data_IF_601767466481
#
_entry.id   IF_601767466481
#
_cell.length_a   1.000
_cell.length_b   1.000
_cell.length_c   1.000
_cell.angle_alpha   90.00
_cell.angle_beta   90.00
_cell.angle_gamma   90.00
#
_symmetry.space_group_name_H-M   'P 1'
#
loop_
_entity.id
_entity.type
_entity.pdbx_description
1 polymer ?
#
# COMPACT_ATOMS: atom_id res chain seq x y z
N UNK A 1 -22.89 -20.76 7.59
CA UNK A 1 -22.38 -20.04 6.69
C UNK A 1 -21.84 -20.14 5.46
N UNK A 2 -22.10 -20.40 4.47
CA UNK A 2 -21.15 -20.59 2.91
C UNK A 2 -20.52 -19.32 2.91
N UNK A 3 -18.86 -19.95 2.97
CA UNK A 3 -18.19 -18.46 2.68
C UNK A 3 -17.41 -18.80 0.75
N UNK A 4 -17.80 -17.73 0.02
CA UNK A 4 -17.57 -17.21 -1.05
C UNK A 4 -16.31 -17.33 -1.43
N UNK A 5 -15.45 -18.42 -2.10
CA UNK A 5 -13.97 -18.11 -2.93
C UNK A 5 -14.02 -17.37 -4.14
N UNK A 6 -13.05 -16.51 -4.20
CA UNK A 6 -12.66 -15.39 -5.06
C UNK A 6 -11.18 -15.77 -5.38
N UNK A 7 -11.36 -16.31 -7.23
CA UNK A 7 -10.10 -16.68 -7.40
C UNK A 7 -9.85 -15.64 -8.35
N UNK A 8 -8.16 -14.74 -7.84
CA UNK A 8 -8.29 -13.36 -8.83
C UNK A 8 -6.55 -14.01 -9.39
N UNK A 9 -6.20 -13.87 -10.66
CA UNK A 9 -4.69 -14.51 -11.01
C UNK A 9 -3.92 -13.39 -10.41
N UNK A 10 -4.14 -12.40 -10.18
CA UNK A 10 -3.27 -10.74 -9.78
C UNK A 10 -2.95 -10.98 -8.21
N UNK A 11 -3.84 -12.36 -7.33
CA UNK A 11 -3.72 -11.69 -6.09
C UNK A 11 -3.13 -13.32 -5.54
N UNK A 12 -2.17 -13.54 -4.73
CA UNK A 12 -1.32 -15.03 -3.90
C UNK A 12 -2.87 -15.65 -3.17
N UNK A 13 -3.26 -16.89 -3.71
CA UNK A 13 -4.41 -17.57 -2.74
C UNK A 13 -5.52 -17.15 -3.00
N UNK A 14 -6.30 -17.58 -2.53
CA UNK A 14 -8.09 -17.78 -2.36
C UNK A 14 -8.46 -16.51 -1.43
N UNK A 15 -9.25 -15.86 -1.88
CA UNK A 15 -10.31 -15.27 -0.95
C UNK A 15 -11.44 -15.59 -0.55
N UNK A 16 -11.76 -15.44 0.71
CA UNK A 16 -12.79 -16.19 1.50
C UNK A 16 -13.57 -15.14 1.97
N UNK A 17 -15.03 -14.90 1.76
CA UNK A 17 -15.76 -13.83 2.31
C UNK A 17 -17.41 -14.48 2.66
N UNK A 18 -17.49 -14.10 3.62
CA UNK A 18 -19.41 -13.96 4.22
C UNK A 18 -19.75 -13.00 3.45
N UNK A 19 -21.20 -13.53 2.86
CA UNK A 19 -22.05 -12.70 2.09
C UNK A 19 -22.92 -11.94 3.57
N UNK A 20 -23.15 -10.76 2.28
CA UNK A 20 -24.36 -9.87 2.81
C UNK A 20 -23.27 -8.64 3.08
N UNK A 21 -22.07 -8.70 3.25
CA UNK A 21 -21.48 -7.46 3.52
C UNK A 21 -20.36 -6.45 2.03
N UNK A 22 -20.48 -5.59 2.22
CA UNK A 22 -19.70 -4.97 1.51
C UNK A 22 -17.96 -5.04 1.39
N UNK A 23 -17.66 -5.18 0.34
CA UNK A 23 -15.77 -5.41 0.53
C UNK A 23 -15.45 -4.26 -0.18
N UNK A 24 -14.47 -3.74 1.34
CA UNK A 24 -13.53 -2.71 0.98
C UNK A 24 -12.01 -3.28 0.41
N UNK A 25 -11.67 -2.82 -0.27
CA UNK A 25 -10.35 -3.04 -0.90
C UNK A 25 -9.30 -2.12 -0.99
N UNK A 26 -8.40 -1.89 0.12
CA UNK A 26 -7.48 -1.54 0.52
C UNK A 26 -6.27 -1.32 -0.09
N UNK A 27 -5.83 -0.32 -1.12
CA UNK A 27 -4.71 -0.73 -1.85
C UNK A 27 -4.10 0.53 -1.47
N UNK A 28 -2.30 1.01 -1.57
CA UNK A 28 -1.55 1.81 -1.23
C UNK A 28 -1.33 2.47 -2.70
N UNK A 29 -1.53 3.60 -2.41
CA UNK A 29 -1.36 4.76 -3.77
C UNK A 29 -0.37 6.10 -3.39
N UNK A 30 0.57 5.87 -3.83
CA UNK A 30 1.96 6.93 -3.05
C UNK A 30 2.29 7.94 -4.64
N UNK A 31 1.97 9.05 -3.66
CA UNK A 31 2.44 10.61 -4.97
C UNK A 31 4.25 10.85 -4.18
N UNK A 32 5.17 10.22 -5.22
CA UNK A 32 6.27 11.45 -5.01
C UNK A 32 6.57 12.32 -5.30
N UNK A 33 7.53 13.22 -5.12
CA UNK A 33 7.61 14.65 -5.85
C UNK A 33 7.78 15.10 -6.80
N UNK A 34 8.76 13.79 -7.49
CA UNK A 34 8.53 14.23 -9.24
C UNK A 34 7.18 13.76 -9.82
N UNK A 35 6.37 12.91 -9.29
CA UNK A 35 5.45 12.23 -9.45
C UNK A 35 4.10 11.01 -8.96
N UNK A 36 3.62 10.15 -9.84
CA UNK A 36 3.43 8.88 -9.29
C UNK A 36 4.24 8.07 -9.69
N UNK A 37 4.74 7.28 -9.63
CA UNK A 37 5.64 6.09 -10.16
C UNK A 37 4.66 4.93 -10.42
N UNK A 38 5.24 4.83 -11.41
CA UNK A 38 4.17 3.28 -12.61
C UNK A 38 3.68 1.89 -11.58
N UNK A 39 4.99 1.64 -10.82
CA UNK A 39 4.91 0.71 -9.88
C UNK A 39 3.64 0.71 -8.77
N UNK A 40 3.32 1.77 -8.63
CA UNK A 40 2.34 2.41 -7.34
C UNK A 40 0.51 2.22 -8.28
N UNK A 41 0.99 2.07 -9.46
CA UNK A 41 -0.33 1.98 -10.27
C UNK A 41 -0.73 0.08 -10.11
N UNK A 42 0.35 -0.73 -9.72
CA UNK A 42 0.23 -2.24 -9.67
C UNK A 42 -0.93 -3.00 -8.30
N UNK A 43 -1.23 -1.42 -7.70
CA UNK A 43 -2.54 -1.60 -6.53
C UNK A 43 -3.65 -1.83 -7.18
N UNK A 44 -4.10 -0.57 -8.24
CA UNK A 44 -4.69 -0.54 -8.76
C UNK A 44 -5.25 -1.75 -9.69
N UNK A 45 -4.80 -2.43 -10.76
CA UNK A 45 -4.97 -3.23 -11.06
C UNK A 45 -6.02 -4.43 -10.71
N UNK A 46 -4.72 -4.99 -9.51
CA UNK A 46 -5.24 -6.38 -8.79
C UNK A 46 -6.90 -5.51 -8.04
N UNK A 47 -6.93 -4.10 -7.25
CA UNK A 47 -8.16 -3.93 -6.65
C UNK A 47 -9.58 -3.83 -7.97
N UNK A 48 -9.18 -3.37 -9.37
CA UNK A 48 -10.24 -3.40 -9.85
C UNK A 48 -10.77 -4.40 -10.23
N UNK A 49 -9.59 -5.93 -10.70
CA UNK A 49 -10.46 -6.73 -11.07
C UNK A 49 -10.77 -7.76 -9.84
N UNK A 50 -10.31 -7.94 -8.92
CA UNK A 50 -10.86 -8.34 -7.70
C UNK A 50 -12.41 -7.30 -7.57
N UNK A 51 -13.07 -6.15 -8.18
CA UNK A 51 -14.01 -5.77 -8.26
C UNK A 51 -14.81 -5.80 -8.60
N UNK A 52 -14.37 -6.28 -9.97
CA UNK A 52 -14.94 -7.03 -11.36
C UNK A 52 -15.39 -8.13 -10.67
N UNK A 53 -14.27 -9.34 -9.65
CA UNK A 53 -15.26 -10.53 -9.44
C UNK A 53 -16.21 -10.44 -8.57
N UNK A 54 -15.76 -9.36 -7.53
CA UNK A 54 -16.82 -9.34 -6.84
C UNK A 54 -18.42 -8.90 -6.76
N UNK A 55 -18.24 -8.35 -7.90
CA UNK A 55 -19.67 -8.22 -8.63
C UNK A 55 -20.38 -9.40 -9.41
N UNK A 56 -19.46 -9.87 -9.65
CA UNK A 56 -20.05 -11.38 -10.79
C UNK A 56 -20.26 -12.13 -9.58
N UNK A 57 -20.16 -12.34 -8.20
CA UNK A 57 -20.51 -12.71 -7.22
C UNK A 57 -21.71 -12.50 -6.11
N UNK A 58 -21.94 -10.97 -6.93
CA UNK A 58 -23.13 -10.34 -6.32
C UNK A 58 -22.77 -9.61 -4.75
N UNK A 59 -21.50 -9.26 -5.23
CA UNK A 59 -20.72 -8.09 -3.78
C UNK A 59 -20.61 -7.06 -4.16
N UNK A 60 -21.32 -6.11 -3.23
CA UNK A 60 -20.59 -4.77 -3.22
C UNK A 60 -19.54 -4.49 -3.02
N UNK A 61 -18.82 -3.52 -4.07
CA UNK A 61 -17.30 -3.36 -3.42
C UNK A 61 -17.03 -1.86 -3.68
N UNK A 62 -16.36 -0.86 -2.87
CA UNK A 62 -15.58 0.08 -2.55
C UNK A 62 -13.59 -0.09 -2.66
N UNK A 63 -13.17 0.14 -3.42
CA UNK A 63 -11.90 0.76 -3.56
C UNK A 63 -11.58 1.68 -2.90
N UNK A 64 -10.68 1.54 -1.59
CA UNK A 64 -10.08 2.46 -0.63
C UNK A 64 -8.65 2.98 -1.09
N UNK A 65 -8.15 4.02 -1.73
CA UNK A 65 -6.66 4.66 -1.91
C UNK A 65 -6.23 5.18 -0.85
N UNK A 66 -5.31 4.61 -0.41
CA UNK A 66 -4.46 4.72 1.02
C UNK A 66 -3.30 5.81 0.63
N UNK A 67 -3.06 6.96 1.04
CA UNK A 67 -2.06 8.23 0.66
C UNK A 67 -0.79 8.01 1.88
N UNK A 68 0.02 7.02 1.93
CA UNK A 68 0.78 7.33 3.48
C UNK A 68 2.10 8.57 3.00
N UNK A 69 1.97 8.95 2.35
CA UNK A 69 2.90 10.68 2.15
C UNK A 69 2.96 11.16 3.74
N UNK A 70 1.79 11.41 4.48
CA UNK A 70 1.47 11.80 5.58
C UNK A 70 2.88 11.07 6.95
N UNK A 71 2.72 9.80 6.61
CA UNK A 71 3.71 9.05 7.14
C UNK A 71 4.98 9.20 6.79
N UNK A 72 5.20 9.43 5.82
CA UNK A 72 6.83 9.27 5.04
C UNK A 72 7.10 11.05 5.37
N UNK A 73 6.67 11.73 5.10
CA UNK A 73 6.69 13.42 5.51
C UNK A 73 7.12 13.58 7.15
N UNK A 74 6.70 12.90 7.65
CA UNK A 74 7.07 12.94 8.84
C UNK A 74 8.37 11.72 9.31
N UNK A 75 8.69 11.07 8.79
CA UNK A 75 9.91 10.01 9.31
C UNK A 75 10.39 10.34 8.37
N UNK A 76 10.49 10.91 7.35
CA UNK A 76 11.84 11.61 6.42
C UNK A 76 12.19 13.45 6.54
N UNK A 77 11.35 13.94 7.44
CA UNK A 77 11.01 15.69 7.26
C UNK A 77 10.61 15.89 5.32
N UNK A 78 9.95 15.09 4.94
CA UNK A 78 9.99 15.72 3.65
C UNK A 78 8.98 16.58 3.30
N UNK A 79 9.05 18.02 3.16
CA UNK A 79 8.73 19.15 2.75
C UNK A 79 8.18 18.62 1.51
N UNK A 80 6.44 18.83 1.62
CA UNK A 80 6.09 18.69 -0.30
C UNK A 80 5.71 20.19 -0.40
N UNK A 81 6.45 20.84 -1.10
CA UNK A 81 5.99 22.13 -1.73
C UNK A 81 5.31 21.56 -2.76
N UNK A 82 4.89 20.59 -3.37
CA UNK A 82 4.66 20.32 -4.43
C UNK A 82 2.58 19.95 -4.38
N UNK A 83 2.23 20.17 -5.73
CA UNK A 83 0.76 19.89 -5.48
C UNK A 83 0.45 18.00 -5.27
N UNK A 84 -0.11 17.65 -4.25
CA UNK A 84 -0.17 16.02 -4.10
C UNK A 84 -2.14 16.23 -5.08
N UNK A 85 -2.43 17.00 -5.80
CA UNK A 85 -3.34 17.39 -6.23
C UNK A 85 -3.58 16.66 -8.04
N UNK A 86 -2.87 16.61 -8.47
CA UNK A 86 -2.45 16.03 -9.53
C UNK A 86 -2.43 14.10 -9.35
N UNK A 87 -2.22 13.87 -8.07
CA UNK A 87 -1.57 12.76 -8.17
C UNK A 87 -3.25 11.77 -8.27
N UNK A 88 -4.18 12.85 -7.20
CA UNK A 88 -5.60 11.83 -7.19
C UNK A 88 -6.32 12.30 -8.06
N UNK A 89 -6.10 13.31 -8.73
CA UNK A 89 -6.84 13.92 -10.28
C UNK A 89 -6.71 12.47 -10.85
N UNK A 90 -5.45 11.99 -11.15
CA UNK A 90 -5.10 11.03 -12.59
C UNK A 90 -5.90 9.46 -11.46
N UNK A 91 -5.75 9.22 -10.40
CA UNK A 91 -5.71 8.06 -9.92
C UNK A 91 -7.22 8.04 -10.19
N UNK A 92 -8.35 8.86 -9.55
CA UNK A 92 -9.72 9.28 -9.82
C UNK A 92 -9.97 9.11 -11.16
N UNK A 93 -9.59 9.78 -12.40
CA UNK A 93 -10.21 9.42 -13.73
C UNK A 93 -9.63 8.09 -13.78
N UNK A 94 -8.56 7.21 -13.88
CA UNK A 94 -8.14 5.77 -14.49
C UNK A 94 -9.56 4.87 -13.82
N UNK A 95 -9.70 5.23 -12.12
CA UNK A 95 -10.68 4.38 -11.48
C UNK A 95 -12.24 4.79 -11.99
N UNK A 96 -12.41 5.80 -12.07
CA UNK A 96 -13.84 6.04 -12.67
C UNK A 96 -13.94 5.51 -14.08
N UNK A 97 -12.74 5.89 -15.10
CA UNK A 97 -12.74 5.49 -16.38
C UNK A 97 -12.79 4.05 -16.63
N UNK A 98 -12.80 2.98 -15.38
CA UNK A 98 -12.86 1.42 -15.21
C UNK A 98 -13.88 1.20 -14.17
N UNK A 99 -15.29 2.06 -14.49
CA UNK A 99 -16.73 1.76 -13.55
C UNK A 99 -16.35 1.22 -12.21
N UNK A 100 -15.33 1.68 -11.00
CA UNK A 100 -15.46 1.39 -10.26
C UNK A 100 -16.17 2.42 -9.37
N UNK A 101 -16.12 1.80 -8.01
CA UNK A 101 -16.27 2.92 -6.95
C UNK A 101 -15.00 3.22 -5.76
N UNK A 102 -14.84 4.04 -5.46
CA UNK A 102 -13.60 4.48 -4.76
C UNK A 102 -13.59 5.80 -3.75
N UNK A 103 -12.96 5.73 -2.72
CA UNK A 103 -12.68 6.71 -2.42
C UNK A 103 -11.06 7.67 -2.15
N UNK A 104 -10.79 8.42 -1.33
CA UNK A 104 -9.43 8.25 -0.86
C UNK A 104 -9.27 8.25 0.74
N UNK A 105 -8.80 7.70 1.01
CA UNK A 105 -8.41 7.94 2.32
C UNK A 105 -7.22 8.20 2.89
N UNK A 106 -7.47 9.69 3.02
CA UNK A 106 -6.21 10.26 3.51
C UNK A 106 -6.06 9.90 5.04
N UNK A 107 -4.70 9.51 5.05
CA UNK A 107 -3.87 9.20 6.12
C UNK A 107 -3.83 10.29 6.93
N UNK A 108 -5.13 10.52 8.20
CA UNK A 108 -5.23 12.07 9.01
C UNK A 108 -3.95 12.46 9.21
N UNK A 109 -3.64 14.12 9.25
CA UNK A 109 -2.88 14.46 9.87
C UNK A 109 -2.35 13.87 11.23
N UNK A 110 -1.37 13.57 11.41
CA UNK A 110 -0.39 12.37 12.59
C UNK A 110 -0.71 13.86 13.17
N UNK A 111 -1.52 13.54 14.42
CA UNK A 111 -1.33 14.82 15.75
C UNK A 111 -0.72 14.37 16.65
N UNK A 112 0.12 15.17 17.57
CA UNK A 112 1.06 14.90 18.79
C UNK A 112 0.88 13.68 19.39
N UNK A 113 -0.65 13.42 19.94
CA UNK A 113 -0.90 12.05 20.85
C UNK A 113 -0.20 10.87 19.72
N UNK A 114 -0.77 10.55 18.62
CA UNK A 114 -0.43 9.54 17.40
C UNK A 114 0.89 9.33 17.85
N UNK A 115 1.85 10.39 17.39
CA UNK A 115 3.45 10.21 17.33
C UNK A 115 3.95 9.58 18.55
N UNK A 116 3.13 9.93 19.93
CA UNK A 116 3.56 9.49 21.00
C UNK A 116 3.28 7.75 21.53
N UNK A 117 1.98 7.31 21.05
CA UNK A 117 1.96 6.18 20.23
C UNK A 117 2.60 5.21 19.70
N UNK A 118 3.22 6.00 18.70
CA UNK A 118 3.85 5.78 17.91
C UNK A 118 5.11 5.37 17.78
N UNK A 119 6.06 5.76 19.12
CA UNK A 119 7.27 5.87 19.40
C UNK A 119 7.22 4.97 20.39
N UNK A 120 5.89 4.73 21.40
CA UNK A 120 5.21 3.46 22.10
C UNK A 120 5.52 1.87 21.62
N UNK A 121 4.88 2.48 20.37
CA UNK A 121 5.19 0.97 19.58
C UNK A 121 6.07 0.49 19.15
N UNK A 122 6.93 1.59 18.84
CA UNK A 122 8.82 1.29 18.38
C UNK A 122 9.26 0.60 19.66
N UNK A 123 9.21 1.03 20.57
CA UNK A 123 9.88 0.93 21.70
C UNK A 123 9.74 -1.01 21.56
N UNK A 124 7.99 -1.15 21.75
CA UNK A 124 7.53 -2.54 21.69
C UNK A 124 8.62 -3.29 20.84
N UNK A 125 8.69 -2.68 19.36
CA UNK A 125 9.60 -3.97 18.44
C UNK A 125 10.88 -3.93 18.85
N UNK A 126 11.27 -2.96 19.56
CA UNK A 126 13.04 -2.75 19.57
C UNK A 126 13.17 -4.03 20.90
N UNK A 127 12.24 -4.11 21.57
CA UNK A 127 12.30 -4.99 22.72
C UNK A 127 11.74 -6.44 22.59
N UNK A 128 11.67 -6.91 21.46
CA UNK A 128 11.17 -8.06 20.96
C UNK A 128 12.05 -9.27 20.88
N UNK A 129 11.53 -10.42 21.58
CA UNK A 129 12.33 -11.44 21.78
C UNK A 129 11.78 -12.35 20.42
N UNK A 130 10.90 -12.11 19.31
CA UNK A 130 10.30 -13.14 18.66
C UNK A 130 11.50 -12.51 17.30
N UNK A 131 12.36 -13.81 16.75
CA UNK A 131 13.43 -13.77 16.04
C UNK A 131 12.79 -12.57 14.65
N UNK A 132 11.34 -13.08 14.17
CA UNK A 132 11.50 -13.07 12.76
C UNK A 132 11.05 -11.44 13.08
N UNK A 133 10.22 -10.70 14.34
CA UNK A 133 10.15 -9.39 14.15
C UNK A 133 11.37 -8.73 14.71
N UNK A 134 12.55 -9.39 15.15
CA UNK A 134 14.18 -8.16 15.33
C UNK A 134 14.62 -8.34 14.23
N UNK A 135 14.82 -9.67 13.05
CA UNK A 135 15.07 -9.77 11.65
C UNK A 135 14.87 -8.35 11.20
N UNK A 136 13.12 -8.55 10.95
CA UNK A 136 12.63 -7.26 10.26
C UNK A 136 13.07 -6.17 11.04
N UNK A 137 13.19 -5.78 12.32
CA UNK A 137 13.70 -4.72 12.83
C UNK A 137 14.80 -3.92 12.38
N UNK A 138 15.42 -4.99 12.50
CA UNK A 138 17.19 -4.91 11.36
C UNK A 138 17.21 -4.56 10.31
N UNK A 139 16.84 -5.25 9.48
CA UNK A 139 16.73 -5.16 8.17
C UNK A 139 16.42 -3.61 7.65
N UNK A 140 15.10 -2.96 8.73
CA UNK A 140 14.42 -1.63 8.37
C UNK A 140 15.38 -0.71 8.82
N UNK A 141 15.89 -0.84 9.98
CA UNK A 141 16.91 -0.02 10.66
C UNK A 141 18.05 0.43 9.34
N UNK A 142 18.61 -1.19 9.12
CA UNK A 142 19.97 -0.83 7.85
C UNK A 142 19.50 -0.78 6.39
N UNK A 143 18.03 -0.74 6.41
CA UNK A 143 17.72 0.28 5.18
C UNK A 143 17.07 1.65 5.30
N UNK A 144 16.70 1.82 6.39
CA UNK A 144 16.94 3.84 7.18
C UNK A 144 18.31 4.35 6.84
N UNK A 145 19.14 3.19 7.96
CA UNK A 145 20.38 4.02 7.78
C UNK A 145 21.08 4.22 6.26
N UNK A 146 21.00 3.13 5.56
CA UNK A 146 21.65 3.35 4.16
C UNK A 146 21.16 5.31 3.57
N UNK A 147 19.96 5.01 3.50
CA UNK A 147 19.28 6.21 2.79
C UNK A 147 19.11 7.43 3.60
N UNK A 148 19.56 7.56 5.02
CA UNK A 148 18.60 8.83 5.80
C UNK A 148 19.84 8.40 7.18
N UNK A 149 21.32 7.89 7.36
CA UNK A 149 22.08 7.73 8.49
C UNK A 149 21.65 7.19 9.76
N UNK A 150 22.08 7.94 10.56
CA UNK A 150 21.41 7.32 12.09
C UNK A 150 19.77 8.14 12.40
N UNK A 151 19.39 9.17 11.93
CA UNK A 151 17.80 9.45 11.81
C UNK A 151 17.17 8.52 11.20
N UNK A 152 17.57 8.64 9.89
CA UNK A 152 17.05 7.09 9.29
C UNK A 152 16.47 6.13 9.61
N UNK A 153 17.77 5.47 10.53
CA UNK A 153 17.05 4.13 11.26
C UNK A 153 16.64 4.61 12.25
N UNK A 154 16.36 5.90 13.16
CA UNK A 154 15.17 5.51 14.08
C UNK A 154 13.94 5.96 13.28
N UNK A 155 13.61 6.60 12.78
CA UNK A 155 12.80 6.98 11.65
C UNK A 155 11.89 5.94 11.15
N UNK A 156 12.79 4.84 10.84
CA UNK A 156 12.78 4.13 10.40
C UNK A 156 11.92 2.62 10.94
N UNK A 157 12.07 2.48 12.33
CA UNK A 157 11.30 2.17 13.09
C UNK A 157 9.97 2.60 13.46
N UNK A 158 10.11 3.99 13.78
CA UNK A 158 8.58 4.60 13.44
C UNK A 158 7.46 4.63 12.66
N UNK A 159 8.53 4.20 11.14
CA UNK A 159 7.41 3.94 10.42
C UNK A 159 7.13 2.78 10.22
N UNK A 160 8.13 1.62 10.92
CA UNK A 160 7.46 0.27 10.81
C UNK A 160 6.14 0.02 11.82
N UNK A 161 6.22 1.34 12.95
CA UNK A 161 4.87 1.45 13.18
C UNK A 161 4.22 1.68 13.22
N UNK A 162 4.38 2.73 11.98
CA UNK A 162 3.23 3.29 11.44
C UNK A 162 2.30 3.25 10.35
N UNK A 163 3.34 2.42 9.65
CA UNK A 163 2.45 1.44 8.49
C UNK A 163 1.70 0.65 8.56
N UNK A 164 1.94 -0.42 9.54
CA UNK A 164 0.93 -1.61 9.78
C UNK A 164 -0.61 -0.92 10.13
N UNK A 165 -0.81 0.11 10.65
CA UNK A 165 -1.82 1.11 11.33
C UNK A 165 -2.23 1.92 9.79
N UNK A 166 -2.30 2.10 8.79
CA UNK A 166 -2.47 3.11 7.63
C UNK A 166 -3.79 1.50 6.95
N UNK A 167 -2.99 0.48 6.94
CA UNK A 167 -4.28 -0.69 6.84
C UNK A 167 -4.98 -1.32 7.92
N UNK A 168 -6.29 -1.01 7.54
CA UNK A 168 -7.44 -0.81 8.51
C UNK A 168 -7.55 -1.33 10.24
N UNK A 169 -6.31 -2.07 10.61
CA UNK A 169 -6.73 -3.33 11.33
C UNK A 169 -6.18 -2.50 12.73
N UNK A 170 -5.22 -1.12 12.86
CA UNK A 170 -5.12 -0.41 13.71
C UNK A 170 -5.61 1.07 13.89
N UNK A 171 -6.71 1.53 13.68
CA UNK A 171 -7.71 2.74 14.00
C UNK A 171 -7.90 3.03 15.29
N UNK A 172 -6.54 2.88 16.59
CA UNK A 172 -6.92 3.65 17.16
C UNK A 172 -7.06 5.32 17.05
N UNK A 173 -7.98 5.59 18.03
CA UNK A 173 -8.78 7.09 17.36
C UNK A 173 -7.78 8.11 17.99
N UNK A 174 -6.78 7.65 18.97
CA UNK A 174 -5.59 8.61 18.93
C UNK A 174 -4.38 8.26 17.92
N UNK A 175 -4.73 7.59 17.33
CA UNK A 175 -3.70 7.36 15.89
C UNK A 175 -4.17 7.76 14.63
N UNK A 176 -5.45 7.62 14.48
CA UNK A 176 -6.13 8.07 13.16
C UNK A 176 -7.85 8.57 13.17
N UNK A 177 -8.47 9.29 13.26
CA UNK A 177 -9.76 9.69 13.47
C UNK A 177 -10.22 9.26 12.49
N UNK A 178 -11.70 8.87 13.16
CA UNK A 178 -12.71 6.89 12.73
C UNK A 178 -13.44 7.48 11.69
N UNK A 179 -13.21 8.23 10.33
CA UNK A 179 -13.71 8.09 9.36
C UNK A 179 -15.06 7.12 8.44
N UNK A 180 -13.82 5.66 8.16
CA UNK A 180 -14.17 4.96 7.33
C UNK A 180 -14.40 3.63 7.49
N UNK A 181 -14.35 3.47 9.30
CA UNK A 181 -14.40 2.14 9.62
C UNK A 181 -15.84 2.25 10.15
N UNK A 182 -17.15 1.07 9.47
CA UNK A 182 -18.18 0.37 9.69
C UNK A 182 -18.48 -0.34 9.97
N UNK A 183 -19.43 -0.84 10.98
CA UNK A 183 -19.62 -2.18 11.20
C UNK A 183 -21.16 -3.05 9.74
N UNK A 184 -20.28 -3.44 8.87
CA UNK A 184 -20.97 -3.74 7.50
C UNK A 184 -20.07 -4.21 6.73
N UNK A 185 -18.39 -3.58 6.86
CA UNK A 185 -17.47 -4.01 5.83
C UNK A 185 -17.01 -5.83 5.94
N UNK A 186 -16.51 -6.33 4.89
CA UNK A 186 -15.07 -7.08 4.57
C UNK A 186 -13.64 -5.72 4.02
N UNK A 187 -12.98 -6.25 5.35
CA UNK A 187 -11.83 -5.38 5.01
C UNK A 187 -10.79 -6.77 4.37
N UNK A 188 -10.01 -6.06 2.59
CA UNK A 188 -9.16 -7.02 2.19
C UNK A 188 -8.13 -5.58 1.82
N UNK A 189 -6.97 -6.17 2.49
CA UNK A 189 -5.44 -5.47 2.24
C UNK A 189 -5.02 -5.79 1.57
N UNK A 190 -4.51 -5.14 -0.34
CA UNK A 190 -4.04 -5.71 -1.14
C UNK A 190 -2.53 -5.21 -0.78
N UNK A 191 -1.74 -6.05 -0.66
CA UNK A 191 -0.13 -5.60 -0.22
C UNK A 191 0.91 -6.40 -1.41
N UNK A 192 1.67 -4.88 -1.60
CA UNK A 192 3.11 -5.99 -2.11
C UNK A 192 3.51 -7.22 -1.45
N UNK A 193 4.18 -8.10 -2.80
CA UNK A 193 4.67 -9.03 -1.27
C UNK A 193 5.78 -9.00 -0.31
N UNK A 194 7.03 -7.97 -0.64
CA UNK A 194 7.35 -7.49 0.05
C UNK A 194 6.85 -6.72 1.40
N UNK A 195 5.90 -6.41 1.30
CA UNK A 195 4.92 -5.55 2.47
C UNK A 195 4.57 -6.86 3.59
N UNK A 196 4.99 -8.19 3.29
CA UNK A 196 4.47 -9.20 3.96
C UNK A 196 5.28 -9.57 5.21
N UNK A 197 6.49 -8.34 5.26
CA UNK A 197 7.24 -8.31 6.46
C UNK A 197 6.66 -7.17 7.95
N UNK A 198 5.63 -6.38 7.06
CA UNK A 198 5.14 -5.34 7.83
C UNK A 198 3.65 -6.27 8.37
N UNK A 199 3.47 -7.57 8.12
CA UNK A 199 2.46 -8.45 8.32
C UNK A 199 2.76 -8.73 9.79
N UNK A 200 3.98 -9.35 9.64
CA UNK A 200 4.36 -10.23 11.05
C UNK A 200 4.47 -9.19 12.19
N UNK A 201 5.12 -7.77 12.26
CA UNK A 201 5.07 -6.66 13.24
C UNK A 201 3.63 -6.45 13.47
N UNK A 202 2.80 -6.42 12.50
CA UNK A 202 1.40 -6.20 12.81
C UNK A 202 0.77 -6.72 13.80
N UNK A 203 0.75 -8.82 13.78
CA UNK A 203 0.77 -9.19 14.35
C UNK A 203 1.29 -9.26 15.93
N UNK A 204 2.51 -9.05 15.72
CA UNK A 204 3.85 -8.94 17.09
C UNK A 204 2.74 -8.01 18.03
N UNK A 205 2.17 -6.58 16.94
CA UNK A 205 1.86 -5.50 17.86
C UNK A 205 0.48 -5.44 18.29
N UNK A 206 -0.32 -6.37 17.34
CA UNK A 206 -1.93 -6.48 18.36
C UNK A 206 -1.58 -7.57 18.94
N UNK A 207 -0.85 -8.44 19.39
CA UNK A 207 -1.06 -9.21 20.28
C UNK A 207 -0.30 -8.50 21.40
N UNK A 208 0.45 -7.73 21.77
CA UNK A 208 1.05 -6.69 22.64
C UNK A 208 0.44 -5.26 22.92
N UNK A 209 -0.52 -4.96 21.62
CA UNK A 209 -1.49 -3.83 22.14
C UNK A 209 -2.79 -4.52 21.94
N UNK A 210 -3.40 -5.11 22.15
CA UNK A 210 -4.51 -5.18 22.07
C UNK A 210 -5.42 -4.24 22.23
N UNK A 211 -5.07 -3.03 23.18
CA UNK A 211 -6.11 -1.74 23.64
C UNK A 211 -5.83 -0.95 22.47
N UNK A 212 -4.64 -1.26 21.57
CA UNK A 212 -4.73 0.19 20.08
C UNK A 212 -5.52 -0.78 19.13
N UNK A 213 -6.64 -1.77 19.58
CA UNK A 213 -6.74 -2.89 18.23
C UNK A 213 -8.40 -2.74 17.80
N UNK A 214 -8.71 -2.56 17.14
CA UNK A 214 -10.02 -2.19 16.32
C UNK A 214 -10.82 -3.84 16.68
N UNK A 215 -12.25 -3.59 16.56
CA UNK A 215 -12.77 -5.17 16.53
C UNK A 215 -12.88 -5.50 14.74
N UNK A 216 -12.41 -4.99 13.82
CA UNK A 216 -12.02 -4.98 12.26
C UNK A 216 -10.81 -5.92 11.93
N UNK A 217 -10.99 -7.10 11.76
CA UNK A 217 -10.07 -8.22 11.13
C UNK A 217 -9.91 -8.15 9.31
N UNK A 218 -8.91 -7.32 9.37
CA UNK A 218 -8.82 -7.15 7.52
C UNK A 218 -8.40 -8.68 7.10
N UNK A 219 -8.88 -8.90 5.90
CA UNK A 219 -8.15 -9.87 4.67
C UNK A 219 -7.03 -9.72 4.18
N UNK A 220 -6.17 -9.68 4.43
CA UNK A 220 -4.29 -9.77 3.99
C UNK A 220 -4.18 -10.57 2.63
N UNK A 221 -3.75 -9.85 1.76
CA UNK A 221 -3.95 -10.69 0.59
C UNK A 221 -2.33 -10.06 -0.35
N UNK A 222 -1.67 -10.79 -1.01
CA UNK A 222 -0.59 -10.53 -1.69
C UNK A 222 -0.63 -10.17 -3.16
N UNK A 223 -0.16 -8.89 -3.61
CA UNK A 223 -0.05 -9.07 -4.96
C UNK A 223 0.44 -10.02 -5.73
N UNK A 224 0.80 -10.12 -6.77
CA UNK A 224 1.64 -11.04 -7.62
C UNK A 224 2.54 -10.10 -8.07
N UNK A 225 2.26 -9.13 -8.49
CA UNK A 225 2.85 -7.87 -9.13
C UNK A 225 3.44 -7.07 -8.30
N UNK A 226 4.31 -6.11 -8.36
CA UNK A 226 5.01 -5.31 -7.77
C UNK A 226 5.62 -5.84 -6.79
N UNK A 227 6.75 -6.10 -6.54
CA UNK A 227 7.61 -6.91 -4.85
C UNK A 227 8.93 -5.63 -4.42
N UNK A 228 8.57 -4.72 -5.14
CA UNK A 228 9.36 -3.51 -4.54
C UNK A 228 8.74 -3.21 -3.35
N UNK A 229 9.62 -2.25 -2.54
CA UNK A 229 8.71 -1.51 -1.37
C UNK A 229 8.11 -0.28 -1.76
N UNK A 230 6.48 0.05 -1.06
CA UNK A 230 6.23 1.74 -1.72
C UNK A 230 6.48 2.56 -1.61
N UNK A 231 7.81 2.82 -1.26
CA UNK A 231 8.53 4.47 -0.76
C UNK A 231 9.43 4.77 -0.82
N UNK A 232 9.93 3.76 -1.39
CA UNK A 232 12.06 3.33 -2.25
C UNK A 232 11.40 3.82 -3.52
N UNK A 233 11.12 5.35 -3.65
CA UNK A 233 11.60 5.68 -5.23
C UNK A 233 13.16 5.12 -6.23
N UNK A 234 12.88 4.69 -7.01
CA UNK A 234 13.79 4.20 -7.72
C UNK A 234 14.13 5.24 -8.79
N UNK A 235 15.52 5.32 -8.65
CA UNK A 235 16.40 6.41 -9.10
C UNK A 235 15.94 6.43 -10.79
N UNK A 236 16.09 7.55 -11.60
CA UNK A 236 15.46 6.90 -12.81
C UNK A 236 14.36 6.68 -13.36
N UNK A 237 13.47 6.31 -12.34
CA UNK A 237 11.90 5.49 -12.53
C UNK A 237 10.99 6.78 -13.16
N UNK A 238 10.38 5.98 -14.22
CA UNK A 238 9.18 6.85 -14.73
C UNK A 238 7.58 6.99 -14.50
N UNK A 239 7.63 8.22 -14.25
CA UNK A 239 6.46 8.71 -13.76
C UNK A 239 5.53 8.82 -14.10
N UNK A 240 4.24 8.79 -13.82
CA UNK A 240 2.71 9.27 -14.28
C UNK A 240 2.60 10.03 -15.26
N UNK A 241 3.74 11.30 -15.02
CA UNK A 241 3.32 12.38 -16.29
C UNK A 241 3.53 11.68 -17.48
N UNK A 242 5.02 10.71 -17.56
CA UNK A 242 5.07 9.91 -18.81
C UNK A 242 4.07 8.32 -19.16
N UNK A 243 3.07 8.70 -18.52
CA UNK A 243 2.24 7.87 -18.69
C UNK A 243 1.07 8.11 -19.22
N UNK A 244 1.03 9.55 -20.01
CA UNK A 244 0.07 9.98 -21.18
C UNK A 244 0.06 8.88 -22.62
N UNK A 245 -0.91 8.94 -23.43
CA UNK A 245 -1.28 8.53 -24.69
C UNK A 245 0.21 8.27 -25.45
N UNK A 246 0.83 9.43 -25.43
CA UNK A 246 2.55 9.64 -26.07
C UNK A 246 3.23 8.55 -25.53
N UNK A 247 3.45 9.00 -24.38
CA UNK A 247 4.27 8.84 -22.85
C UNK A 247 4.62 6.82 -23.23
N UNK A 248 3.66 6.48 -22.93
CA UNK A 248 3.76 4.92 -23.08
C UNK A 248 4.83 4.34 -23.45
N UNK A 249 5.30 4.35 -24.87
CA UNK A 249 6.70 3.85 -25.29
C UNK A 249 7.73 4.01 -24.77
N UNK A 250 7.63 5.41 -24.31
CA UNK A 250 8.75 6.15 -23.62
C UNK A 250 9.37 5.65 -22.59
N UNK A 251 8.08 5.05 -21.20
CA UNK A 251 7.93 4.64 -20.13
C UNK A 251 8.59 3.80 -20.17
N UNK A 252 7.95 2.73 -21.41
CA UNK A 252 8.57 0.87 -21.84
C UNK A 252 9.66 1.02 -22.24
N UNK A 253 10.48 2.24 -23.10
CA UNK A 253 11.80 1.79 -23.41
C UNK A 253 12.67 1.93 -22.12
N UNK A 254 12.15 3.13 -20.97
CA UNK A 254 12.67 2.83 -20.05
C UNK A 254 13.16 2.31 -19.13
N UNK A 255 12.01 1.35 -18.74
CA UNK A 255 11.76 0.01 -18.25
C UNK A 255 12.54 -0.65 -18.86
N UNK A 256 12.87 -0.87 -20.21
CA UNK A 256 13.54 -1.99 -20.37
C UNK A 256 15.29 -1.57 -20.47
N UNK A 257 15.47 -0.56 -20.43
CA UNK A 257 16.86 0.17 -20.31
C UNK A 257 16.95 -0.18 -18.84
N UNK A 258 16.47 0.16 -17.81
CA UNK A 258 16.72 -0.16 -16.23
C UNK A 258 16.67 -1.57 -16.13
N UNK A 259 15.71 -2.34 -16.69
CA UNK A 259 15.67 -3.93 -16.16
C UNK A 259 17.49 -4.33 -16.69
N UNK A 260 18.18 -3.65 -17.34
CA UNK A 260 20.00 -4.57 -17.20
C UNK A 260 20.64 -3.81 -16.23
N UNK A 261 19.83 -2.57 -15.56
CA UNK A 261 20.49 -2.12 -14.51
C UNK A 261 20.95 -2.74 -12.89
N UNK A 262 19.84 -3.46 -12.71
CA UNK A 262 19.96 -4.02 -11.55
C UNK A 262 18.43 -5.28 -11.75
N UNK A 263 18.23 -6.19 -10.32
CA UNK A 263 17.73 -7.14 -10.01
C UNK A 263 16.57 -6.48 -10.00
N UNK A 264 16.46 -5.21 -9.09
CA UNK A 264 15.28 -4.68 -8.51
C UNK A 264 14.87 -3.51 -9.89
N UNK A 265 15.31 -3.48 -10.64
CA UNK A 265 14.77 -3.12 -12.01
C UNK A 265 14.13 -3.97 -12.50
N UNK A 266 14.69 -5.07 -12.70
CA UNK A 266 14.16 -5.73 -13.53
C UNK A 266 12.52 -6.51 -13.11
N UNK A 267 12.94 -6.61 -12.01
CA UNK A 267 11.25 -6.73 -11.16
C UNK A 267 10.33 -5.46 -11.61
N UNK A 268 10.63 -4.32 -11.29
CA UNK A 268 10.07 -3.30 -11.73
C UNK A 268 9.46 -3.64 -12.84
N UNK A 269 10.35 -3.70 -14.23
CA UNK A 269 9.77 -3.63 -15.58
C UNK A 269 9.18 -5.08 -15.60
N UNK A 270 9.03 -5.98 -15.03
CA UNK A 270 8.06 -7.19 -14.70
C UNK A 270 6.94 -6.48 -14.38
N UNK A 271 6.97 -5.88 -13.06
CA UNK A 271 5.18 -5.72 -13.06
C UNK A 271 4.93 -4.32 -13.54
N UNK A 272 5.25 -3.64 -14.69
CA UNK A 272 5.30 -2.61 -15.68
C UNK A 272 4.52 -3.13 -16.29
N UNK A 273 5.48 -4.25 -16.82
CA UNK A 273 4.85 -5.30 -18.63
C UNK A 273 3.53 -5.42 -17.80
N UNK A 274 3.17 -6.03 -16.81
CA UNK A 274 1.74 -7.35 -16.23
C UNK A 274 0.83 -5.81 -16.37
N UNK A 275 1.23 -4.31 -16.07
CA UNK A 275 0.29 -3.29 -15.96
C UNK A 275 0.04 -3.00 -17.68
N UNK A 276 0.86 -3.28 -18.54
CA UNK A 276 0.74 -3.01 -19.74
C UNK A 276 -0.05 -3.65 -20.15
N UNK A 277 0.07 -4.93 -20.02
CA UNK A 277 -1.05 -5.69 -20.50
C UNK A 277 -1.89 -5.29 -20.67
N UNK A 278 -3.08 -5.78 -18.90
CA UNK A 278 -3.74 -4.96 -18.62
C UNK A 278 -4.85 -3.61 -19.16
N UNK A 279 -3.48 -2.60 -19.18
CA UNK A 279 -4.38 -1.61 -20.28
C UNK A 279 -4.05 -1.57 -21.54
N UNK A 280 -3.74 -2.51 -22.14
CA UNK A 280 -3.92 -2.38 -23.93
C UNK A 280 -5.22 -3.61 -23.72
N UNK A 281 -5.42 -4.70 -23.13
CA UNK A 281 -6.65 -5.37 -22.94
C UNK A 281 -7.88 -4.77 -22.40
N UNK A 282 -8.02 -3.56 -21.45
CA UNK A 282 -9.27 -2.60 -21.47
C UNK A 282 -9.54 -2.11 -22.01
N UNK A 283 -9.32 -1.69 -23.34
CA UNK A 283 -9.53 -0.95 -24.54
C UNK A 283 -10.44 -1.77 -25.33
N UNK A 284 -10.93 -2.70 -25.30
CA UNK A 284 -12.15 -3.64 -26.00
C UNK A 284 -13.04 -3.88 -24.89
#
# INVERSE_FOLDING_TARGET
>A
MNNVIIKSPWIIGNLSLQPGKTVQISIVVYGHLMGMPARFCAGLVPAIDLSRRLKSHGFGSIIRAMDPTPIVNYCNRWQTEQPQLQFRDVTSKFLHSNGVNFFFDEAEQMRNEALEVLRTLGVELESSVDEKVVDMVQRIKESGRKHGGRAGSNNAVLYMAAHPFSWLDMYHPLIWKRLYSSDGFHFVNLMSKSEERFAVVRRFLRERRPDLCTKNNPVDKYMTVCNTPCYIPIEDEPLFADLSERGYNWCYGRYCDLKVKSKSHERACKDFEVLMLFLKLGGT
#
